data_IF_064759226547
#
_entry.id   IF_064759226547
#
_cell.length_a   1.000
_cell.length_b   1.000
_cell.length_c   1.000
_cell.angle_alpha   90.00
_cell.angle_beta   90.00
_cell.angle_gamma   90.00
#
_symmetry.space_group_name_H-M   'P 1'
#
loop_
_entity.id
_entity.type
_entity.pdbx_description
1 polymer ?
#
# COMPACT_ATOMS: atom_id res chain seq x y z
N UNK A 1 -4.85 5.99 33.47
CA UNK A 1 -6.22 6.44 33.27
C UNK A 1 -6.19 6.83 32.24
N UNK A 2 -5.51 6.54 30.86
CA UNK A 2 -5.73 7.21 29.26
C UNK A 2 -7.08 7.77 28.93
N UNK A 3 -7.57 8.67 28.45
CA UNK A 3 -8.85 8.90 27.99
C UNK A 3 -8.87 8.34 26.37
N UNK A 4 -9.24 7.64 26.32
CA UNK A 4 -9.87 6.95 24.95
C UNK A 4 -10.62 7.76 24.24
N UNK A 5 -10.11 9.02 23.95
CA UNK A 5 -11.40 9.81 23.01
C UNK A 5 -11.37 8.90 22.13
N UNK A 6 -12.80 8.61 22.26
CA UNK A 6 -13.27 7.78 20.49
C UNK A 6 -13.37 8.73 19.49
N UNK A 7 -12.49 8.77 18.85
CA UNK A 7 -12.05 9.75 17.44
C UNK A 7 -13.12 9.63 16.49
N UNK A 8 -14.45 8.37 16.31
CA UNK A 8 -15.25 8.10 15.73
C UNK A 8 -14.75 7.72 13.99
N UNK A 9 -13.37 7.13 14.29
CA UNK A 9 -13.02 6.37 13.48
C UNK A 9 -12.67 5.19 13.36
N UNK A 10 -13.68 4.02 12.26
CA UNK A 10 -13.60 2.74 12.23
C UNK A 10 -12.71 2.13 12.14
N UNK A 11 -11.85 1.12 12.12
CA UNK A 11 -10.60 0.10 11.84
C UNK A 11 -10.83 -1.39 11.18
N UNK A 12 -10.43 -1.82 10.26
CA UNK A 12 -9.87 -2.93 10.01
C UNK A 12 -8.91 -3.82 10.06
N UNK A 13 -7.99 -4.60 10.60
CA UNK A 13 -7.42 -5.26 10.35
C UNK A 13 -6.81 -6.57 10.85
N UNK A 14 -7.09 -8.11 9.73
CA UNK A 14 -6.24 -8.72 10.09
C UNK A 14 -4.72 -9.32 9.68
N UNK A 15 -4.32 -8.30 9.70
CA UNK A 15 -2.58 -8.69 8.59
C UNK A 15 -1.84 -9.98 9.77
N UNK A 16 -2.13 -10.31 11.22
CA UNK A 16 -1.26 -10.77 12.01
C UNK A 16 -1.97 -12.22 12.59
N UNK A 17 -1.71 -12.88 13.05
CA UNK A 17 -2.28 -14.64 13.56
C UNK A 17 -3.17 -13.86 15.18
N UNK A 18 -2.73 -12.78 15.68
CA UNK A 18 -3.73 -12.47 16.80
C UNK A 18 -4.68 -11.45 16.46
N UNK A 19 -5.06 -11.40 15.42
CA UNK A 19 -6.13 -10.83 14.95
C UNK A 19 -7.72 -11.11 15.65
N UNK A 20 -8.12 -9.94 16.57
CA UNK A 20 -9.46 -10.06 17.15
C UNK A 20 -10.17 -11.49 16.81
N UNK A 21 -10.83 -12.40 18.02
CA UNK A 21 -11.48 -13.54 17.26
C UNK A 21 -11.20 -14.05 16.11
N UNK A 22 -9.90 -14.44 15.51
CA UNK A 22 -9.80 -14.86 14.20
C UNK A 22 -10.02 -14.11 13.23
N UNK A 23 -11.13 -13.12 13.48
CA UNK A 23 -11.85 -12.42 12.14
C UNK A 23 -11.08 -10.95 11.68
N UNK A 24 -10.58 -10.28 12.88
CA UNK A 24 -10.48 -8.89 12.71
C UNK A 24 -10.26 -7.76 13.57
N UNK A 25 -9.24 -6.95 14.28
CA UNK A 25 -9.60 -6.14 14.85
C UNK A 25 -10.23 -4.93 14.31
N UNK A 26 -11.31 -4.59 15.15
CA UNK A 26 -11.86 -3.72 14.34
C UNK A 26 -12.37 -2.43 15.38
N UNK A 27 -12.08 -2.41 16.46
CA UNK A 27 -12.03 -0.87 17.19
C UNK A 27 -10.58 -0.72 17.74
N UNK A 28 -9.51 -1.75 18.56
CA UNK A 28 -8.15 -1.28 18.46
C UNK A 28 -7.58 -2.76 18.07
N UNK A 29 -6.11 -3.08 18.04
CA UNK A 29 -5.71 -3.60 17.34
C UNK A 29 -4.92 -4.84 18.68
N UNK A 30 -5.08 -5.74 18.64
CA UNK A 30 -4.21 -6.81 19.61
C UNK A 30 -3.20 -6.31 20.00
N UNK A 31 -2.30 -5.68 18.96
CA UNK A 31 -1.24 -4.99 18.94
C UNK A 31 -1.04 -3.83 19.64
N UNK A 32 -2.29 -3.17 19.90
CA UNK A 32 -2.01 -1.95 19.96
C UNK A 32 -2.54 -0.69 18.90
N UNK A 33 -2.52 -1.41 18.15
CA UNK A 33 -2.41 -0.46 16.75
C UNK A 33 -3.87 0.40 16.67
N UNK A 34 -3.90 1.84 17.00
CA UNK A 34 -4.97 2.74 16.93
C UNK A 34 -5.83 2.40 15.74
N UNK A 35 -6.96 2.53 15.82
CA UNK A 35 -7.65 2.92 14.39
C UNK A 35 -7.34 4.29 13.70
N UNK A 36 -7.10 5.90 14.53
CA UNK A 36 -6.07 6.32 13.67
C UNK A 36 -5.03 6.11 12.85
N UNK A 37 -4.09 5.23 13.23
CA UNK A 37 -2.39 4.24 12.59
C UNK A 37 -3.24 3.75 11.49
N UNK A 38 -3.89 2.64 11.83
CA UNK A 38 -4.22 1.50 10.88
C UNK A 38 -5.43 2.33 9.10
N UNK A 39 -5.78 3.33 9.83
CA UNK A 39 -6.38 4.68 8.44
C UNK A 39 -5.36 5.06 7.81
N UNK A 40 -4.37 5.76 8.85
CA UNK A 40 -3.22 6.44 7.94
C UNK A 40 -2.16 5.02 7.47
N UNK A 41 -2.19 4.10 7.77
CA UNK A 41 -1.67 3.18 7.43
C UNK A 41 -2.10 2.39 5.99
N UNK A 42 -3.34 2.32 5.85
CA UNK A 42 -4.21 1.65 4.82
C UNK A 42 -4.52 2.75 3.62
N UNK A 43 -4.83 4.26 4.13
CA UNK A 43 -4.07 5.28 2.95
C UNK A 43 -2.63 5.40 2.63
N UNK A 44 -1.76 5.38 2.82
CA UNK A 44 -0.57 5.30 2.81
C UNK A 44 -0.43 4.00 1.80
N UNK A 45 -0.74 2.87 1.91
CA UNK A 45 -1.05 1.52 1.10
C UNK A 45 -0.98 1.99 -0.03
N UNK A 46 -2.71 3.05 -0.32
CA UNK A 46 -3.25 3.36 -1.27
C UNK A 46 -2.47 4.46 -2.49
N UNK A 47 -2.01 4.95 -1.56
CA UNK A 47 -0.99 5.97 -2.36
C UNK A 47 0.21 5.33 -3.09
N UNK A 48 0.81 4.79 -2.00
CA UNK A 48 1.75 3.13 -3.23
C UNK A 48 1.59 2.49 -4.21
N UNK A 49 -0.01 2.24 -4.56
CA UNK A 49 -0.95 2.05 -5.13
C UNK A 49 -0.54 3.04 -6.88
N UNK A 50 -1.24 3.84 -6.10
CA UNK A 50 -1.15 5.39 -7.21
C UNK A 50 0.36 5.90 -7.94
N UNK A 51 1.33 5.79 -7.10
CA UNK A 51 2.51 5.76 -7.23
C UNK A 51 3.27 4.41 -8.16
N UNK A 52 2.77 3.40 -7.75
CA UNK A 52 3.38 2.58 -9.18
C UNK A 52 2.49 2.59 -9.80
N UNK A 53 1.80 2.96 -9.97
CA UNK A 53 0.61 2.85 -11.45
C UNK A 53 1.71 3.90 -12.77
N UNK A 54 2.12 5.18 -12.30
CA UNK A 54 2.82 6.14 -12.68
C UNK A 54 4.23 5.13 -12.99
N UNK A 55 4.84 4.82 -12.16
CA UNK A 55 6.38 4.26 -11.92
C UNK A 55 5.84 2.94 -12.97
N UNK A 56 5.25 2.07 -13.29
CA UNK A 56 4.45 0.89 -14.25
C UNK A 56 4.27 1.35 -15.79
N UNK A 57 4.06 2.36 -15.76
CA UNK A 57 4.22 3.14 -17.45
C UNK A 57 5.53 3.52 -17.57
N UNK A 58 6.38 4.30 -16.67
CA UNK A 58 7.44 4.17 -17.06
C UNK A 58 8.33 3.20 -17.58
N UNK A 59 7.76 1.80 -16.78
CA UNK A 59 8.88 0.65 -16.86
C UNK A 59 8.08 -0.11 -18.19
N UNK A 60 6.76 0.13 -18.53
CA UNK A 60 6.55 -0.87 -19.77
C UNK A 60 7.09 0.04 -21.19
N UNK A 61 7.19 1.48 -20.62
CA UNK A 61 8.47 2.60 -21.66
C UNK A 61 9.66 1.87 -21.99
N UNK A 62 10.22 0.96 -21.61
CA UNK A 62 11.47 0.65 -21.13
C UNK A 62 12.83 1.61 -20.39
N UNK A 63 11.68 2.62 -19.67
CA UNK A 63 12.87 3.37 -18.88
C UNK A 63 12.74 2.68 -17.24
N UNK A 64 13.98 3.22 -16.73
CA UNK A 64 14.27 2.66 -15.31
C UNK A 64 13.51 3.38 -14.29
N UNK A 65 12.96 3.17 -13.76
CA UNK A 65 11.91 3.86 -12.25
C UNK A 65 13.93 4.35 -11.52
N UNK A 66 13.50 5.59 -10.63
CA UNK A 66 14.37 5.96 -10.06
C UNK A 66 14.33 5.65 -8.66
N UNK A 67 15.71 4.75 -8.02
CA UNK A 67 15.93 3.56 -7.29
C UNK A 67 15.44 4.26 -5.90
N UNK A 68 15.44 6.03 -5.53
CA UNK A 68 14.84 6.25 -4.72
C UNK A 68 13.33 5.98 -4.00
N UNK A 69 12.57 6.16 -5.56
CA UNK A 69 10.75 5.94 -5.16
C UNK A 69 10.95 4.14 -5.03
N UNK A 70 11.45 3.88 -5.85
CA UNK A 70 11.53 1.86 -5.14
C UNK A 70 12.21 2.32 -3.46
N UNK A 71 13.06 2.76 -2.94
CA UNK A 71 13.30 2.26 -1.72
C UNK A 71 12.24 3.16 -0.76
N UNK A 72 11.97 4.06 -0.89
CA UNK A 72 10.72 4.70 -0.83
C UNK A 72 9.39 3.98 -0.63
N UNK A 73 8.73 2.74 -1.52
CA UNK A 73 7.84 2.10 -1.53
C UNK A 73 8.47 1.04 -0.49
N UNK A 74 9.22 0.40 -0.32
CA UNK A 74 10.13 -0.50 0.39
C UNK A 74 9.80 0.04 1.51
N UNK A 75 10.63 1.05 1.89
CA UNK A 75 10.00 1.45 3.48
C UNK A 75 8.69 1.99 3.79
N UNK A 76 8.18 2.51 2.77
CA UNK A 76 6.56 2.57 3.52
C UNK A 76 6.06 1.17 3.76
N UNK A 77 5.91 -0.04 3.27
CA UNK A 77 5.58 -1.52 3.02
C UNK A 77 6.10 -1.84 4.43
N UNK A 78 7.50 -1.64 4.59
CA UNK A 78 7.70 -2.15 5.72
C UNK A 78 7.44 -1.11 7.13
N UNK A 79 7.45 -0.15 6.88
CA UNK A 79 6.80 0.66 8.03
C UNK A 79 5.53 0.64 8.24
N UNK A 80 4.65 0.02 7.49
CA UNK A 80 2.90 -0.90 7.33
C UNK A 80 2.93 -2.40 8.05
N UNK A 81 4.09 -2.68 9.00
CA UNK A 81 4.26 -4.18 8.87
C UNK A 81 3.38 -4.20 10.95
N UNK A 82 3.49 -5.11 11.03
CA UNK A 82 2.83 -5.32 12.57
C UNK A 82 3.57 -5.03 13.32
N UNK A 83 3.53 -4.53 14.10
CA UNK A 83 4.89 -4.19 14.98
C UNK A 83 5.86 -3.09 15.27
N UNK A 84 6.02 -2.62 13.74
CA UNK A 84 6.98 -1.91 13.22
C UNK A 84 6.72 -0.42 13.65
N UNK A 85 5.37 0.35 13.08
CA UNK A 85 5.82 2.07 12.85
C UNK A 85 4.10 2.31 13.50
N UNK A 86 3.95 2.81 15.10
CA UNK A 86 3.07 3.50 15.19
C UNK A 86 3.13 4.69 15.63
N UNK A 87 3.99 5.83 14.88
CA UNK A 87 3.80 7.19 15.29
C UNK A 87 2.70 7.81 14.05
N UNK A 88 1.99 8.48 14.66
CA UNK A 88 0.91 9.06 14.13
C UNK A 88 1.86 10.33 12.55
N UNK A 89 2.85 10.99 13.37
CA UNK A 89 3.43 12.02 12.56
C UNK A 89 4.26 11.80 11.40
N UNK A 90 5.18 10.57 11.53
CA UNK A 90 6.05 9.89 10.28
C UNK A 90 4.82 9.72 9.63
N UNK A 91 3.75 8.94 9.90
CA UNK A 91 2.63 8.60 8.83
C UNK A 91 2.09 9.46 7.86
N UNK A 92 2.01 10.67 8.77
CA UNK A 92 1.63 11.43 7.99
C UNK A 92 2.84 12.62 7.14
N UNK A 93 4.16 12.68 7.82
CA UNK A 93 4.91 12.71 6.77
C UNK A 93 5.58 11.94 5.47
N UNK A 94 5.30 10.57 5.60
CA UNK A 94 5.40 9.49 4.58
C UNK A 94 4.60 9.60 3.89
N UNK A 95 2.69 10.06 4.15
CA UNK A 95 1.70 10.26 3.30
C UNK A 95 1.94 11.54 2.24
N UNK A 96 2.51 12.72 3.08
CA UNK A 96 3.06 14.20 2.26
C UNK A 96 3.90 13.82 1.50
N UNK A 97 5.07 12.97 1.37
CA UNK A 97 6.22 12.11 0.49
C UNK A 97 5.24 11.54 -0.37
N UNK A 98 4.68 10.90 -0.15
CA UNK A 98 4.49 10.21 -1.49
C UNK A 98 3.69 10.73 -2.27
N UNK A 99 2.92 11.59 -2.05
CA UNK A 99 2.33 12.55 -2.70
C UNK A 99 2.99 13.23 -3.82
N UNK A 100 3.80 14.14 -3.14
CA UNK A 100 5.16 14.81 -4.02
C UNK A 100 6.13 13.64 -5.19
N UNK A 101 6.19 13.02 -4.79
CA UNK A 101 6.52 11.09 -5.75
C UNK A 101 5.95 11.10 -6.92
N UNK A 102 4.31 10.89 -6.22
CA UNK A 102 3.47 10.50 -7.09
C UNK A 102 2.99 11.53 -8.21
N UNK A 103 3.01 12.98 -8.03
CA UNK A 103 3.26 14.24 -8.54
C UNK A 103 4.29 14.03 -9.89
N UNK A 104 5.71 13.62 -9.20
CA UNK A 104 6.43 13.74 -10.17
C UNK A 104 6.78 12.65 -11.01
N UNK A 105 6.31 11.52 -10.63
CA UNK A 105 5.84 10.25 -11.39
C UNK A 105 4.96 10.87 -12.67
N UNK A 106 4.04 11.10 -11.97
CA UNK A 106 3.01 11.86 -13.25
C UNK A 106 3.16 13.00 -14.22
N UNK A 107 4.16 13.94 -13.62
CA UNK A 107 4.70 14.94 -14.42
C UNK A 107 5.52 13.99 -15.59
N UNK A 108 5.87 12.90 -15.55
CA UNK A 108 7.38 12.34 -16.50
C UNK A 108 6.73 11.11 -17.57
N UNK A 109 5.49 10.96 -16.88
CA UNK A 109 4.69 10.10 -17.22
C UNK A 109 3.53 10.58 -18.56
N UNK A 110 3.04 12.09 -17.84
CA UNK A 110 2.46 12.43 -19.16
C UNK A 110 0.78 11.91 -18.62
N UNK A 111 0.06 12.23 -20.24
CA UNK A 111 -1.16 11.71 -19.97
C UNK A 111 -1.15 10.20 -20.24
N UNK A 112 -2.24 9.02 -19.65
CA UNK A 112 -2.43 8.05 -19.90
C UNK A 112 -3.66 7.90 -20.48
N UNK A 113 -4.09 6.91 -21.11
CA UNK A 113 -5.44 6.16 -21.71
C UNK A 113 -6.49 5.75 -20.61
N UNK A 114 -6.19 5.68 -19.37
CA UNK A 114 -6.91 5.63 -18.24
C UNK A 114 -6.30 5.57 -17.09
N UNK A 115 -6.59 6.13 -16.03
CA UNK A 115 -6.63 6.10 -14.43
C UNK A 115 -6.77 5.48 -13.40
N UNK A 116 -6.35 4.65 -12.89
CA UNK A 116 -6.73 3.95 -11.72
C UNK A 116 -7.21 5.13 -10.11
N UNK A 117 -8.37 4.96 -9.47
CA UNK A 117 -8.82 5.63 -8.67
C UNK A 117 -7.99 6.13 -7.31
N UNK A 118 -6.60 5.30 -7.39
CA UNK A 118 -5.72 5.56 -6.45
C UNK A 118 -4.19 6.38 -7.17
N UNK A 119 -4.35 6.20 -8.32
CA UNK A 119 -3.53 6.96 -9.05
C UNK A 119 -4.19 8.31 -9.17
N UNK A 120 -5.52 8.99 -9.21
CA UNK A 120 -6.31 9.60 -9.54
C UNK A 120 -6.08 10.51 -8.19
N UNK A 121 -5.94 9.88 -7.11
CA UNK A 121 -6.44 10.54 -5.61
C UNK A 121 -6.02 11.30 -5.18
N UNK A 122 -5.87 12.69 -4.88
CA UNK A 122 -4.77 13.53 -4.37
C UNK A 122 -5.21 13.75 -2.68
N UNK A 123 -3.97 13.86 -2.41
CA UNK A 123 -3.90 14.08 -0.86
C UNK A 123 -4.10 15.17 -0.31
N UNK A 124 -4.85 15.56 1.05
CA UNK A 124 -5.24 16.16 1.66
C UNK A 124 -4.43 17.10 2.32
N UNK A 125 -4.28 18.12 2.69
CA UNK A 125 -3.44 18.43 3.41
C UNK A 125 -2.98 18.19 4.78
N UNK A 126 -4.78 18.17 5.56
CA UNK A 126 -4.26 18.09 7.16
C UNK A 126 -4.38 16.55 7.74
N UNK A 127 -4.14 16.61 8.88
CA UNK A 127 -4.41 14.85 8.96
C UNK A 127 -6.19 14.84 9.03
N UNK A 128 -6.77 15.70 9.54
CA UNK A 128 -7.91 15.29 9.89
C UNK A 128 -8.56 15.23 8.51
N UNK A 129 -8.38 15.87 7.45
CA UNK A 129 -8.91 15.22 6.04
C UNK A 129 -8.44 14.13 5.91
N UNK A 130 -7.03 13.66 5.94
CA UNK A 130 -6.58 12.53 5.23
C UNK A 130 -7.70 11.36 6.02
N UNK A 131 -7.41 11.90 7.51
CA UNK A 131 -8.41 10.68 8.34
C UNK A 131 -10.03 10.29 7.81
N UNK A 132 -10.36 11.40 7.28
CA UNK A 132 -11.77 11.32 6.61
C UNK A 132 -11.79 10.48 5.56
N UNK A 133 -10.74 10.77 4.57
CA UNK A 133 -10.75 10.09 3.02
C UNK A 133 -10.39 8.63 3.82
N UNK A 134 -9.27 7.73 4.34
CA UNK A 134 -8.99 7.00 4.42
C UNK A 134 -9.68 5.81 4.98
N UNK A 135 -11.09 5.95 5.04
CA UNK A 135 -11.80 4.56 5.05
C UNK A 135 -11.81 4.02 3.53
N UNK A 136 -11.89 5.19 2.54
CA UNK A 136 -12.04 4.74 1.45
C UNK A 136 -11.24 3.56 0.60
N UNK A 137 -9.98 3.99 1.46
CA UNK A 137 -8.77 3.29 1.49
C UNK A 137 -8.87 1.30 1.71
N UNK A 138 -9.58 1.30 3.20
CA UNK A 138 -9.53 0.23 3.75
C UNK A 138 -9.69 -0.69 3.19
N UNK A 139 -9.42 -2.24 3.48
CA UNK A 139 -9.94 -3.50 2.72
C UNK A 139 -11.38 -3.59 2.70
N UNK A 140 -11.95 -3.16 3.90
CA UNK A 140 -13.71 -3.27 3.57
C UNK A 140 -14.64 -2.39 3.03
N UNK A 141 -13.60 -1.41 2.29
CA UNK A 141 -14.44 -0.35 1.61
C UNK A 141 -15.61 -0.89 0.57
N UNK A 142 -14.65 -1.92 -0.11
CA UNK A 142 -15.57 -1.95 -1.34
C UNK A 142 -16.75 -3.32 -1.10
N UNK A 143 -17.67 -3.46 -0.97
CA UNK A 143 -18.48 -4.57 -0.64
C UNK A 143 -18.94 -4.72 -1.62
N UNK A 144 -18.87 -4.78 -3.12
CA UNK A 144 -19.08 -4.99 -4.01
C UNK A 144 -18.29 -6.28 -4.51
N UNK A 145 -16.87 -6.15 -4.21
CA UNK A 145 -15.97 -6.72 -5.07
C UNK A 145 -15.88 -8.39 -3.96
N UNK A 146 -15.51 -8.99 -5.31
CA UNK A 146 -15.37 -10.37 -4.94
C UNK A 146 -14.63 -10.83 -3.41
N UNK A 147 -15.28 -11.40 -2.72
CA UNK A 147 -14.33 -12.06 -1.22
C UNK A 147 -12.95 -12.33 -1.85
N UNK A 148 -13.14 -13.72 -3.00
CA UNK A 148 -12.03 -14.10 -3.26
C UNK A 148 -11.22 -13.54 -4.10
N UNK A 149 -11.53 -12.64 -5.03
CA UNK A 149 -10.61 -11.02 -5.32
C UNK A 149 -10.11 -10.27 -4.08
N UNK A 150 -10.99 -10.11 -3.11
CA UNK A 150 -10.31 -8.97 -1.89
C UNK A 150 -9.46 -9.65 -1.04
N UNK A 151 -9.07 -11.67 -0.88
CA UNK A 151 -8.23 -12.23 -0.50
C UNK A 151 -7.36 -12.36 -1.61
N UNK A 152 -7.34 -12.52 -2.58
CA UNK A 152 -6.28 -12.57 -3.19
C UNK A 152 -5.71 -11.11 -3.03
N UNK A 153 -5.82 -9.93 -3.47
CA UNK A 153 -5.38 -8.64 -3.37
C UNK A 153 -4.24 -9.00 -1.82
N UNK A 154 -5.29 -8.65 -0.59
CA UNK A 154 -4.51 -9.17 0.27
C UNK A 154 -3.46 -9.82 0.87
N UNK A 155 -3.52 -11.15 0.08
CA UNK A 155 -2.30 -12.20 0.11
C UNK A 155 -1.00 -11.56 -0.72
N UNK A 156 -1.18 -10.87 -1.73
CA UNK A 156 -0.19 -10.46 -2.83
C UNK A 156 0.29 -9.09 -1.56
N UNK A 157 -0.31 -8.55 -1.05
CA UNK A 157 0.21 -7.30 -0.46
C UNK A 157 1.05 -7.55 1.28
N UNK A 158 0.16 -8.54 1.85
CA UNK A 158 0.76 -9.26 2.66
C UNK A 158 2.41 -9.79 2.44
N UNK A 159 2.14 -10.58 1.30
CA UNK A 159 3.46 -11.18 0.21
C UNK A 159 4.56 -9.94 0.37
N UNK A 160 3.60 -8.68 -0.36
CA UNK A 160 4.94 -7.69 -0.15
C UNK A 160 5.14 -6.91 0.77
N UNK A 161 4.71 -6.96 1.57
CA UNK A 161 5.16 -6.79 3.00
C UNK A 161 6.26 -7.43 3.46
N UNK A 162 6.26 -8.92 3.45
CA UNK A 162 7.09 -9.75 3.97
C UNK A 162 8.51 -9.61 3.15
N UNK A 163 8.51 -9.48 2.06
CA UNK A 163 9.61 -9.12 1.31
C UNK A 163 10.00 -7.74 1.56
N UNK A 164 9.35 -7.01 1.84
CA UNK A 164 9.71 -5.35 2.55
C UNK A 164 10.60 -5.57 3.72
N UNK A 165 10.21 -6.54 4.25
CA UNK A 165 10.94 -6.69 5.83
C UNK A 165 12.48 -7.25 5.44
N UNK A 166 12.37 -8.19 4.84
CA UNK A 166 14.00 -8.43 4.11
C UNK A 166 14.78 -7.58 3.48
N UNK A 167 14.08 -7.25 2.40
CA UNK A 167 14.55 -5.80 1.30
C UNK A 167 15.16 -4.85 1.94
N UNK A 168 14.42 -4.37 3.05
CA UNK A 168 15.01 -3.12 3.65
C UNK A 168 15.97 -3.34 4.07
N UNK A 169 16.02 -4.66 4.91
CA UNK A 169 17.70 -5.08 6.02
C UNK A 169 18.42 -5.04 4.50
N UNK A 170 18.33 -5.84 3.70
CA UNK A 170 19.28 -5.71 2.58
C UNK A 170 20.24 -4.99 2.24
N UNK A 171 19.01 -3.94 1.83
CA UNK A 171 19.14 -2.32 1.47
C UNK A 171 20.25 -1.63 2.27
N UNK A 172 20.15 -1.71 3.51
CA UNK A 172 20.85 -1.06 4.44
C UNK A 172 21.88 -1.59 4.81
N UNK A 173 22.37 -3.05 4.11
CA UNK A 173 23.52 -3.70 4.17
C UNK A 173 24.32 -3.34 2.49
N UNK A 174 23.52 -2.58 1.83
CA UNK A 174 23.93 -2.19 0.54
C UNK A 174 23.86 -3.12 -0.64
N UNK A 175 23.00 -4.05 -0.55
CA UNK A 175 22.33 -5.02 -1.41
C UNK A 175 21.01 -4.84 -2.25
N UNK A 176 21.31 -5.00 -3.28
CA UNK A 176 20.11 -4.54 -4.34
C UNK A 176 20.21 -5.44 -5.25
N UNK A 177 18.29 -5.39 -5.76
CA UNK A 177 17.73 -6.50 -6.74
C UNK A 177 17.20 -5.60 -7.29
N UNK A 178 17.48 -5.28 -9.00
CA UNK A 178 16.62 -4.93 -9.58
C UNK A 178 15.13 -5.54 -10.07
N UNK A 179 14.96 -7.14 -10.24
CA UNK A 179 14.28 -7.63 -9.78
C UNK A 179 13.35 -7.45 -9.07
N UNK A 180 13.36 -7.29 -7.38
CA UNK A 180 12.55 -7.50 -6.43
C UNK A 180 12.26 -5.85 -6.50
N UNK A 181 12.97 -4.91 -7.02
CA UNK A 181 12.61 -3.52 -7.01
C UNK A 181 11.34 -3.49 -8.47
N UNK A 182 11.52 -3.90 -9.35
CA UNK A 182 10.54 -3.51 -10.40
C UNK A 182 9.21 -4.99 -9.33
N UNK A 183 9.45 -5.79 -9.42
CA UNK A 183 8.47 -6.87 -8.38
C UNK A 183 7.31 -5.58 -7.36
N UNK A 184 7.96 -4.89 -6.64
CA UNK A 184 7.31 -3.90 -6.11
C UNK A 184 6.30 -3.26 -6.55
N UNK A 185 6.68 -2.41 -7.87
CA UNK A 185 6.18 -1.72 -8.42
C UNK A 185 4.90 -2.59 -8.99
N UNK A 186 5.18 -3.65 -10.03
CA UNK A 186 4.19 -4.36 -10.78
C UNK A 186 3.33 -5.02 -9.95
N UNK A 187 3.70 -5.45 -9.02
CA UNK A 187 2.83 -6.50 -8.11
C UNK A 187 1.49 -5.21 -7.18
N UNK A 188 2.32 -4.48 -6.75
CA UNK A 188 1.05 -2.57 -6.19
C UNK A 188 0.33 -2.43 -7.53
N UNK A 189 1.02 -2.42 -8.48
CA UNK A 189 -0.45 -1.77 -9.71
C UNK A 189 -1.38 -3.12 -9.77
N UNK A 190 -0.62 -3.97 -9.99
CA UNK A 190 -1.71 -5.17 -10.14
C UNK A 190 -2.94 -5.00 -9.57
N UNK A 191 -2.67 -5.22 -7.85
CA UNK A 191 -3.38 -5.64 -7.04
C UNK A 191 -4.44 -3.98 -7.02
N UNK A 192 -4.58 -3.31 -7.87
CA UNK A 192 -5.46 -2.02 -8.30
C UNK A 192 -6.16 -2.81 -9.98
N UNK A 193 -5.71 -3.55 -10.29
CA UNK A 193 -6.38 -4.32 -11.40
C UNK A 193 -8.09 -4.73 -11.00
N UNK A 194 -9.04 -3.92 -12.05
CA UNK A 194 -10.40 -4.70 -11.62
C UNK A 194 -10.28 -6.23 -12.41
N UNK A 195 -9.44 -6.29 -13.50
CA UNK A 195 -9.48 -7.32 -14.56
C UNK A 195 -8.72 -8.47 -13.78
N UNK A 196 -8.74 -8.59 -12.39
CA UNK A 196 -7.80 -9.63 -12.23
C UNK A 196 -8.68 -10.79 -11.90
N UNK A 197 -10.31 -10.59 -12.79
CA UNK A 197 -10.60 -11.67 -12.30
C UNK A 197 -10.08 -12.71 -13.88
N UNK A 198 -9.29 -12.14 -14.21
CA UNK A 198 -8.59 -13.67 -14.98
C UNK A 198 -7.43 -14.33 -14.71
N UNK A 199 -6.73 -13.92 -13.62
CA UNK A 199 -5.91 -14.59 -12.75
C UNK A 199 -5.77 -16.48 -12.81
N UNK A 200 -7.12 -16.65 -12.90
CA UNK A 200 -7.73 -18.22 -13.24
C UNK A 200 -7.06 -18.82 -13.97
N UNK A 201 -6.13 -18.39 -15.15
CA UNK A 201 -5.46 -19.14 -15.88
C UNK A 201 -3.73 -19.74 -15.75
N UNK A 202 -3.55 -20.50 -15.09
CA UNK A 202 -1.87 -20.79 -15.32
C UNK A 202 -0.93 -20.41 -16.24
N UNK A 203 -1.52 -20.11 -17.20
CA UNK A 203 -0.49 -19.70 -18.30
C UNK A 203 0.58 -18.11 -18.55
N UNK A 204 -0.04 -17.32 -17.22
CA UNK A 204 0.90 -16.49 -17.27
C UNK A 204 2.14 -16.38 -16.17
N UNK A 205 2.31 -17.87 -15.68
CA UNK A 205 3.61 -18.39 -14.92
C UNK A 205 4.78 -18.45 -15.39
N UNK A 206 4.47 -18.25 -17.02
CA UNK A 206 5.96 -18.69 -17.96
C UNK A 206 6.81 -17.51 -17.99
N UNK A 207 6.27 -16.38 -17.28
CA UNK A 207 7.37 -14.89 -17.53
C UNK A 207 8.21 -14.68 -16.50
N UNK A 208 8.44 -15.98 -15.45
CA UNK A 208 9.50 -15.72 -13.93
C UNK A 208 10.52 -16.77 -14.76
N UNK A 209 11.08 -17.00 -15.58
CA UNK A 209 12.21 -17.85 -15.69
C UNK A 209 13.34 -17.56 -16.39
#
# INVERSE_FOLDING_TARGET
MSNNMDLGYDMFCYQCEQTAGGKGCTKLGVCGKTPEIANLQDLLIYQLKGISFYARHILDSGLNVDKSVVSFIENCLFTTLTNVNFNVDDHVHLLKQSQDIKNNLKNIVGTTDYITPSAAYELPETKADMLRDAPMAGIMYDKTLDPDIRSLRQTILYGLKGISAYGHQARELSYYSDNVDNFYIIALEAITDLSLIHISEPTRLDVIS
#
